data_IF_849107408363
#
_entry.id   IF_849107408363
#
_cell.length_a   1.000
_cell.length_b   1.000
_cell.length_c   1.000
_cell.angle_alpha   90.00
_cell.angle_beta   90.00
_cell.angle_gamma   90.00
#
_symmetry.space_group_name_H-M   'P 1'
#
loop_
_entity.id
_entity.type
_entity.pdbx_description
1 polymer ?
#
# COMPACT_ATOMS: atom_id res chain seq x y z
N UNK A 1 4.17 -6.04 -11.68
CA UNK A 1 4.16 -5.63 -10.47
C UNK A 1 2.92 -7.18 -9.57
N UNK A 2 1.43 -7.29 -10.13
CA UNK A 2 0.87 -8.29 -9.36
C UNK A 2 1.05 -9.46 -9.02
N UNK A 3 2.23 -9.87 -10.47
CA UNK A 3 2.60 -11.06 -10.95
C UNK A 3 3.49 -11.82 -9.70
N UNK A 4 4.45 -11.23 -9.58
CA UNK A 4 5.95 -11.08 -8.46
C UNK A 4 4.87 -11.16 -7.42
N UNK A 5 4.55 -10.03 -6.88
CA UNK A 5 3.80 -10.26 -5.66
C UNK A 5 2.88 -11.20 -5.53
N UNK A 6 2.40 -12.10 -6.31
CA UNK A 6 1.49 -13.16 -6.24
C UNK A 6 2.41 -14.64 -6.04
N UNK A 7 3.19 -14.43 -7.06
CA UNK A 7 4.59 -15.50 -7.14
C UNK A 7 5.20 -15.54 -5.59
N UNK A 8 5.72 -14.45 -4.92
CA UNK A 8 5.88 -14.53 -3.60
C UNK A 8 5.31 -15.21 -2.47
N UNK A 9 3.90 -14.26 -2.90
CA UNK A 9 2.73 -14.82 -1.85
C UNK A 9 2.38 -16.67 -1.65
N UNK A 10 2.44 -16.87 -2.99
CA UNK A 10 2.17 -18.26 -3.14
C UNK A 10 3.53 -19.14 -2.87
N UNK A 11 4.56 -18.61 -2.48
CA UNK A 11 5.45 -19.49 -2.24
C UNK A 11 6.12 -18.97 -0.72
N UNK A 12 6.33 -18.09 -0.34
CA UNK A 12 6.83 -17.47 0.63
C UNK A 12 6.02 -16.99 2.21
N UNK A 13 4.86 -16.00 1.10
CA UNK A 13 4.36 -15.01 1.89
C UNK A 13 3.02 -15.61 3.13
N UNK A 14 2.66 -16.75 2.31
CA UNK A 14 1.78 -17.47 3.43
C UNK A 14 2.32 -18.45 4.72
N UNK A 15 3.68 -18.78 4.65
CA UNK A 15 4.22 -19.19 5.97
C UNK A 15 5.28 -18.16 6.49
N UNK A 16 4.99 -16.69 6.07
CA UNK A 16 6.20 -16.00 6.83
C UNK A 16 5.09 -15.47 8.24
N UNK A 17 5.87 -15.02 8.97
CA UNK A 17 5.28 -14.36 10.27
C UNK A 17 5.37 -13.57 10.37
N UNK A 18 3.68 -12.86 10.26
CA UNK A 18 4.06 -10.71 9.98
C UNK A 18 4.39 -10.65 11.28
N UNK A 19 4.06 -11.12 12.64
CA UNK A 19 4.14 -10.49 14.22
C UNK A 19 5.59 -10.18 14.39
N UNK A 20 7.20 -11.21 13.21
CA UNK A 20 8.38 -10.84 13.65
C UNK A 20 8.93 -9.30 13.12
N UNK A 21 10.06 -9.05 14.01
CA UNK A 21 10.22 -7.33 14.05
C UNK A 21 10.74 -7.48 11.85
N UNK A 22 10.18 -6.31 12.03
CA UNK A 22 10.68 -5.38 10.78
C UNK A 22 12.07 -4.64 10.83
N UNK A 23 13.09 -5.14 10.23
CA UNK A 23 14.31 -4.67 9.95
C UNK A 23 14.40 -3.10 9.13
N UNK A 24 13.72 -2.58 9.85
CA UNK A 24 13.97 -1.06 9.34
C UNK A 24 14.38 0.15 10.18
N UNK A 25 14.86 1.23 9.47
CA UNK A 25 15.87 2.40 9.88
C UNK A 25 14.73 2.85 11.06
N UNK A 26 13.46 3.55 11.51
CA UNK A 26 12.89 4.25 11.67
C UNK A 26 12.09 3.63 12.88
N UNK A 27 12.55 2.54 13.58
CA UNK A 27 11.90 1.74 14.69
C UNK A 27 11.75 0.35 14.57
N UNK A 28 11.33 0.27 16.14
CA UNK A 28 10.61 -1.16 15.85
C UNK A 28 9.22 -1.02 15.66
N UNK A 29 8.96 -1.98 14.40
CA UNK A 29 7.59 -2.29 14.25
C UNK A 29 7.56 -3.67 13.51
N UNK A 30 6.59 -4.29 12.96
CA UNK A 30 6.25 -5.53 12.65
C UNK A 30 6.14 -5.81 11.27
N UNK A 31 6.52 -7.14 10.57
CA UNK A 31 6.54 -7.22 9.52
C UNK A 31 5.38 -6.86 8.69
N UNK A 32 4.05 -6.70 9.58
CA UNK A 32 2.95 -6.39 9.41
C UNK A 32 2.92 -5.22 8.79
N UNK A 33 2.85 -4.46 9.94
CA UNK A 33 3.00 -2.70 9.85
C UNK A 33 4.07 -2.27 8.79
N UNK A 34 4.81 -2.58 8.22
CA UNK A 34 5.68 -2.19 7.13
C UNK A 34 5.14 -2.70 6.00
N UNK A 35 4.22 -3.30 5.70
CA UNK A 35 3.66 -4.02 4.53
C UNK A 35 2.39 -3.08 4.50
N UNK A 36 1.60 -3.03 5.17
CA UNK A 36 0.29 -1.93 5.66
C UNK A 36 1.04 -0.85 4.89
N UNK A 37 2.28 -0.19 5.62
CA UNK A 37 2.73 1.25 5.39
C UNK A 37 2.68 1.60 3.87
N UNK A 38 3.22 0.28 3.50
CA UNK A 38 4.03 0.53 2.13
C UNK A 38 2.38 0.12 0.94
N UNK A 39 1.56 -0.60 1.53
CA UNK A 39 0.27 -0.32 0.90
C UNK A 39 -0.69 0.77 0.87
N UNK A 40 -0.37 1.54 2.11
CA UNK A 40 -1.08 2.96 2.15
C UNK A 40 -0.10 4.04 1.51
N UNK A 41 1.07 4.04 1.49
CA UNK A 41 2.05 5.01 0.96
C UNK A 41 1.58 4.85 -0.89
N UNK A 42 1.72 3.86 -1.28
CA UNK A 42 1.26 3.63 -3.03
C UNK A 42 -0.47 4.33 -2.82
N UNK A 43 -0.94 4.20 -2.00
CA UNK A 43 -2.59 4.11 -1.94
C UNK A 43 -2.74 5.51 -2.13
N UNK A 44 -2.08 6.33 -1.73
CA UNK A 44 -1.68 7.67 -0.87
C UNK A 44 -1.21 8.52 -2.15
N UNK A 45 -0.14 8.46 -2.73
CA UNK A 45 0.53 8.91 -3.63
C UNK A 45 -0.61 8.47 -5.13
N UNK A 46 -1.47 7.96 -5.34
CA UNK A 46 -1.96 7.34 -6.44
C UNK A 46 -3.29 8.89 -5.91
N UNK A 47 -4.29 8.57 -4.88
CA UNK A 47 -5.08 9.71 -4.69
C UNK A 47 -3.99 10.86 -4.79
N UNK A 48 -3.16 11.52 -4.86
CA UNK A 48 -2.53 12.64 -5.29
C UNK A 48 -2.45 13.13 -6.37
N UNK A 49 -2.11 11.82 -7.36
CA UNK A 49 -2.18 12.05 -8.90
C UNK A 49 -3.57 12.12 -9.46
N UNK A 50 -4.57 11.41 -8.84
CA UNK A 50 -6.57 11.60 -9.11
C UNK A 50 -6.76 13.32 -8.36
N UNK A 51 -6.42 14.03 -7.64
CA UNK A 51 -6.67 15.36 -7.62
C UNK A 51 -5.84 16.56 -7.69
N UNK A 52 -4.94 15.83 -8.62
CA UNK A 52 -3.75 16.64 -9.67
C UNK A 52 -4.57 16.17 -11.23
N UNK A 53 -5.41 15.37 -11.67
CA UNK A 53 -5.54 14.90 -12.56
C UNK A 53 -7.48 15.96 -12.66
N UNK A 54 -7.96 15.97 -11.49
CA UNK A 54 -9.32 16.66 -10.95
C UNK A 54 -8.80 18.39 -11.32
N UNK A 55 -8.04 18.58 -10.98
CA UNK A 55 -6.98 20.09 -11.13
C UNK A 55 -7.17 20.50 -12.69
N UNK A 56 -6.96 19.83 -13.33
CA UNK A 56 -6.85 19.94 -15.09
C UNK A 56 -7.56 19.60 -15.40
N UNK A 57 -8.83 19.59 -14.96
CA UNK A 57 -10.10 19.13 -15.48
C UNK A 57 -10.01 17.87 -16.51
N UNK A 58 -9.21 16.69 -16.18
CA UNK A 58 -9.37 15.53 -16.44
C UNK A 58 -9.66 14.67 -15.48
N UNK A 59 -10.64 13.85 -15.63
CA UNK A 59 -11.48 12.49 -14.85
C UNK A 59 -10.18 11.35 -14.79
N UNK A 60 -9.80 11.01 -14.03
CA UNK A 60 -9.53 9.63 -13.52
C UNK A 60 -9.85 8.24 -14.10
N UNK A 61 -9.23 8.02 -14.92
CA UNK A 61 -9.11 6.31 -15.47
C UNK A 61 -9.11 5.33 -14.16
N UNK A 62 -10.68 4.45 -13.72
CA UNK A 62 -10.69 4.04 -12.96
C UNK A 62 -10.45 4.35 -10.99
N UNK A 63 -11.39 5.46 -10.63
CA UNK A 63 -10.65 5.98 -9.77
C UNK A 63 -10.75 5.34 -8.15
N UNK A 64 -9.80 5.35 -7.50
CA UNK A 64 -9.69 4.74 -6.26
C UNK A 64 -11.13 5.25 -5.35
N UNK A 65 -12.21 4.72 -4.72
CA UNK A 65 -13.14 4.56 -3.76
C UNK A 65 -12.39 5.37 -2.73
N UNK A 66 -13.08 6.18 -2.02
CA UNK A 66 -12.88 6.40 -0.62
C UNK A 66 -12.87 5.40 0.50
N UNK A 67 -13.53 4.05 0.39
CA UNK A 67 -12.90 3.11 0.45
C UNK A 67 -11.74 2.40 0.88
N UNK A 68 -11.50 2.34 0.06
CA UNK A 68 -9.53 1.76 -0.24
C UNK A 68 -8.89 2.53 0.77
N UNK A 69 -9.32 4.02 1.39
CA UNK A 69 -8.35 4.51 1.78
C UNK A 69 -8.85 4.51 3.56
N UNK A 70 -10.19 3.72 3.66
CA UNK A 70 -10.47 3.14 5.06
C UNK A 70 -9.37 2.66 6.26
N UNK A 71 -8.81 3.37 7.27
CA UNK A 71 -8.33 2.80 7.86
C UNK A 71 -6.39 2.92 7.67
N UNK A 72 -6.62 4.13 7.11
CA UNK A 72 -5.26 4.96 6.77
C UNK A 72 -4.78 5.50 7.77
N UNK A 73 -3.92 5.69 8.43
CA UNK A 73 -2.87 6.80 9.04
C UNK A 73 -3.41 8.22 8.67
N UNK A 74 -3.72 9.00 9.24
CA UNK A 74 -4.23 10.60 8.60
C UNK A 74 -2.75 11.39 8.75
#
# INVERSE_FOLDING_TARGET
MKARLNAWWESAGRSTDFSQPGKVYYGDVTLHEVLERTCWHSGQHTRQLMLTLEKLGIAPDGPLTRRRFRGTPH
#
